data_IF_958099920416
#
_entry.id   IF_958099920416
#
_cell.length_a   1.000
_cell.length_b   1.000
_cell.length_c   1.000
_cell.angle_alpha   90.00
_cell.angle_beta   90.00
_cell.angle_gamma   90.00
#
_symmetry.space_group_name_H-M   'P 1'
#
loop_
_entity.id
_entity.type
_entity.pdbx_description
1 polymer ?
#
# COMPACT_ATOMS: atom_id res chain seq x y z
N UNK A 1 1.98 -5.20 9.62
CA UNK A 1 0.86 -3.86 9.54
C UNK A 1 0.30 -3.55 8.29
N UNK A 2 -0.78 -3.19 7.85
CA UNK A 2 -1.01 -3.16 6.49
C UNK A 2 -1.70 -2.25 6.24
N UNK A 3 -1.90 -1.09 5.44
CA UNK A 3 -2.30 0.06 5.34
C UNK A 3 -2.87 0.19 3.90
N UNK A 4 -3.62 1.37 3.59
CA UNK A 4 -4.02 1.48 2.08
C UNK A 4 -4.21 2.84 1.80
N UNK A 5 -4.23 3.85 0.89
CA UNK A 5 -3.51 5.00 0.57
C UNK A 5 -5.62 4.87 0.17
N UNK A 6 -5.71 6.55 1.04
CA UNK A 6 -6.78 6.95 0.35
C UNK A 6 -6.53 8.78 0.42
N UNK A 7 -6.91 9.24 -0.40
CA UNK A 7 -6.87 11.01 -0.98
C UNK A 7 -5.23 11.41 -0.85
N UNK A 8 -3.97 10.14 -1.11
CA UNK A 8 -3.00 10.46 -1.52
C UNK A 8 -2.09 10.41 -0.25
N UNK A 9 -3.06 9.53 0.81
CA UNK A 9 -2.08 9.19 1.88
C UNK A 9 -2.27 7.95 3.04
N UNK A 10 -1.60 7.82 3.55
CA UNK A 10 -1.84 6.58 4.66
C UNK A 10 -2.48 7.13 5.59
N UNK A 11 -3.95 6.02 6.51
CA UNK A 11 -4.36 6.59 7.42
C UNK A 11 -3.71 7.20 8.92
N UNK A 12 -3.71 8.46 9.28
CA UNK A 12 -3.11 9.24 10.68
C UNK A 12 -3.49 7.70 11.71
N UNK A 13 -4.55 7.22 11.60
CA UNK A 13 -4.67 6.19 12.43
C UNK A 13 -3.09 5.24 12.69
N UNK A 14 -2.65 4.59 11.67
CA UNK A 14 -1.41 3.89 11.40
C UNK A 14 -0.61 4.41 11.33
N UNK A 15 -0.27 5.48 10.90
CA UNK A 15 0.89 6.54 12.18
C UNK A 15 0.99 6.93 13.11
N UNK A 16 -0.49 7.08 13.78
CA UNK A 16 -0.23 7.34 15.54
C UNK A 16 -0.01 6.08 16.26
N UNK A 17 -0.56 4.99 15.49
CA UNK A 17 -0.05 3.31 15.72
C UNK A 17 1.17 3.22 16.22
N UNK A 18 2.24 3.53 14.69
CA UNK A 18 3.10 3.07 14.80
C UNK A 18 4.61 4.11 15.75
N UNK A 19 3.86 5.50 15.44
CA UNK A 19 4.66 6.23 16.42
C UNK A 19 4.65 6.32 17.87
N UNK A 20 3.35 5.41 18.70
CA UNK A 20 2.82 5.54 19.93
C UNK A 20 3.84 3.70 20.59
N UNK A 21 3.90 3.32 18.84
CA UNK A 21 4.45 1.75 19.34
C UNK A 21 6.10 1.39 19.19
N UNK A 22 6.70 2.60 18.28
CA UNK A 22 7.65 2.16 17.91
C UNK A 22 8.80 2.00 18.55
N UNK A 23 9.00 2.10 19.99
CA UNK A 23 9.94 1.25 20.74
C UNK A 23 9.99 -0.15 20.78
N UNK A 24 8.60 -0.45 20.65
CA UNK A 24 8.18 -2.00 20.62
C UNK A 24 8.57 -2.52 19.48
N UNK A 25 8.28 -1.90 18.22
CA UNK A 25 8.02 -2.34 17.01
C UNK A 25 9.63 -2.45 17.14
N UNK A 26 10.21 -1.49 17.23
CA UNK A 26 11.99 -1.85 16.95
C UNK A 26 12.61 -3.31 17.16
N UNK A 27 11.81 -3.28 18.33
CA UNK A 27 12.49 -4.78 19.18
C UNK A 27 12.20 -5.83 18.81
N UNK A 28 11.06 -6.37 18.01
CA UNK A 28 9.95 -7.24 17.11
C UNK A 28 10.77 -7.52 15.89
N UNK A 29 10.31 -8.59 15.13
CA UNK A 29 10.40 -8.21 13.24
C UNK A 29 9.06 -8.02 13.23
N UNK A 30 9.35 -7.08 12.24
CA UNK A 30 8.19 -6.22 11.72
C UNK A 30 7.84 -6.56 10.14
N UNK A 31 6.85 -6.27 9.98
CA UNK A 31 6.71 -6.07 8.33
C UNK A 31 5.15 -4.90 8.08
N UNK A 32 5.10 -3.94 6.93
CA UNK A 32 4.60 -3.24 6.21
C UNK A 32 4.42 -3.25 4.98
N UNK A 33 3.33 -3.28 4.55
CA UNK A 33 2.33 -3.34 3.33
C UNK A 33 1.49 -2.32 3.19
N UNK A 34 1.76 -1.79 2.04
CA UNK A 34 0.80 -0.48 1.03
C UNK A 34 0.06 -1.11 -0.08
N UNK A 35 -1.13 -0.64 0.28
CA UNK A 35 -2.10 -1.06 -0.70
C UNK A 35 -2.50 0.21 -1.48
N UNK A 36 -1.92 0.66 -2.84
CA UNK A 36 -1.82 1.72 -3.53
C UNK A 36 -1.79 1.58 -4.94
N UNK A 37 -3.00 1.99 -5.58
CA UNK A 37 -3.35 1.95 -7.21
C UNK A 37 -1.93 2.07 -8.36
N UNK A 38 -0.98 3.32 -7.55
CA UNK A 38 0.10 3.73 -8.13
C UNK A 38 1.03 2.06 -8.57
N UNK A 39 1.00 1.54 -7.90
CA UNK A 39 1.68 0.31 -7.52
C UNK A 39 1.21 -0.71 -9.01
N UNK A 40 -0.12 -0.42 -9.68
CA UNK A 40 0.00 -0.95 -11.30
C UNK A 40 0.90 -0.89 -11.61
N UNK A 41 1.65 0.46 -11.75
CA UNK A 41 3.00 1.01 -13.04
C UNK A 41 4.36 0.09 -12.34
N UNK A 42 5.06 -0.60 -13.18
CA UNK A 42 6.11 -1.17 -12.75
C UNK A 42 6.82 -0.96 -11.87
N UNK A 43 7.68 0.75 -12.66
CA UNK A 43 8.42 1.42 -12.23
C UNK A 43 8.02 2.34 -10.67
N UNK A 44 6.85 1.62 -10.20
CA UNK A 44 6.12 2.08 -9.16
C UNK A 44 5.69 1.06 -7.87
N UNK A 45 5.79 -0.41 -8.09
CA UNK A 45 5.59 -1.29 -7.72
C UNK A 45 6.20 -1.84 -6.84
N UNK A 46 7.27 -1.49 -6.21
CA UNK A 46 8.33 -1.93 -5.29
C UNK A 46 8.37 -1.21 -3.75
N UNK A 47 8.89 -1.31 -2.78
CA UNK A 47 8.69 -0.49 -1.83
C UNK A 47 9.90 0.82 -1.51
N UNK A 48 10.97 0.22 -2.30
CA UNK A 48 12.21 1.48 -3.04
C UNK A 48 11.60 2.78 -4.17
N UNK A 49 10.77 2.35 -4.99
CA UNK A 49 10.15 2.35 -5.92
C UNK A 49 8.80 3.48 -5.41
N UNK A 50 7.98 2.96 -5.02
CA UNK A 50 6.73 3.98 -4.71
C UNK A 50 6.82 4.95 -3.78
N UNK A 51 6.40 5.97 -4.00
CA UNK A 51 6.25 7.48 -3.53
C UNK A 51 5.50 7.42 -2.42
N UNK A 52 4.32 6.34 -2.03
CA UNK A 52 3.85 6.78 -0.82
C UNK A 52 4.24 6.30 0.37
N UNK A 53 4.37 5.03 -0.28
CA UNK A 53 4.99 4.15 1.10
C UNK A 53 6.71 4.54 1.27
N UNK A 54 7.66 5.27 0.29
CA UNK A 54 8.66 5.80 1.00
C UNK A 54 8.64 7.64 1.84
N UNK A 55 7.59 8.10 1.35
CA UNK A 55 7.24 9.44 1.96
C UNK A 55 6.38 8.70 3.18
N UNK A 56 6.25 7.69 3.54
CA UNK A 56 5.22 7.18 4.60
C UNK A 56 6.12 6.66 5.55
N UNK A 57 7.04 6.09 5.48
CA UNK A 57 8.19 5.36 6.40
C UNK A 57 9.03 6.41 6.82
N UNK A 58 9.38 7.36 5.89
CA UNK A 58 10.14 8.28 5.93
C UNK A 58 10.11 9.32 6.83
N UNK A 59 8.62 9.79 6.95
CA UNK A 59 8.41 10.62 7.74
C UNK A 59 8.05 10.04 9.17
N UNK A 60 8.02 9.06 9.35
CA UNK A 60 8.15 7.80 10.86
C UNK A 60 9.08 7.81 11.61
N UNK A 61 10.07 7.59 10.85
CA UNK A 61 11.69 7.54 11.48
C UNK A 61 11.65 6.34 11.84
N UNK A 62 10.86 5.59 11.19
CA UNK A 62 10.42 3.76 11.94
C UNK A 62 10.88 3.08 10.34
N UNK A 63 11.73 1.78 10.63
CA UNK A 63 12.12 1.00 9.26
C UNK A 63 11.25 -0.46 9.87
N UNK A 64 10.62 -1.13 9.18
CA UNK A 64 9.98 -2.53 8.98
C UNK A 64 11.64 -3.09 8.75
N UNK A 65 11.36 -4.61 9.08
CA UNK A 65 12.68 -5.60 8.17
C UNK A 65 12.30 -6.23 7.55
N UNK A 66 10.56 -5.96 6.83
CA UNK A 66 10.21 -6.30 5.27
C UNK A 66 9.39 -5.51 4.83
N UNK A 67 8.89 -4.82 3.67
CA UNK A 67 8.48 -4.07 3.29
C UNK A 67 8.02 -4.40 2.01
N UNK A 68 6.44 -3.96 1.54
CA UNK A 68 6.22 -4.87 0.12
C UNK A 68 5.10 -2.93 -0.10
N UNK A 69 4.37 -3.47 -1.44
CA UNK A 69 3.58 -2.49 -2.06
C UNK A 69 2.65 -3.52 -2.86
N UNK A 70 1.13 -3.19 -3.11
CA UNK A 70 0.50 -4.03 -3.95
C UNK A 70 -0.40 -2.79 -4.46
N UNK A 71 -1.22 -3.16 -5.74
CA UNK A 71 -1.90 -1.77 -6.40
C UNK A 71 -3.01 -2.09 -5.90
N UNK A 72 -3.36 -3.19 -5.88
CA UNK A 72 -4.95 -3.53 -5.09
C UNK A 72 -6.42 -3.53 -5.85
N UNK A 73 -7.44 -3.42 -5.42
CA UNK A 73 -8.56 -2.85 -6.52
C UNK A 73 -9.53 -1.78 -6.73
N UNK A 74 -9.92 -1.43 -7.91
CA UNK A 74 -10.61 -0.58 -7.76
C UNK A 74 -12.14 -0.80 -8.17
N UNK A 75 -13.14 -0.16 -6.68
CA UNK A 75 -14.62 -1.46 -7.26
C UNK A 75 -15.30 0.04 -7.46
N UNK A 76 -15.67 0.89 -8.68
CA UNK A 76 -16.18 1.53 -9.02
C UNK A 76 -17.64 2.00 -7.99
N UNK A 77 -18.46 0.90 -8.27
CA UNK A 77 -19.71 0.35 -8.29
C UNK A 77 -20.01 0.84 -6.78
N UNK A 78 -19.14 0.40 -5.81
CA UNK A 78 -19.15 0.49 -4.30
C UNK A 78 -18.72 2.01 -3.95
N UNK A 79 -18.28 2.65 -4.74
CA UNK A 79 -17.70 4.19 -4.63
C UNK A 79 -19.39 5.32 -4.25
N UNK A 80 -19.29 6.10 -3.03
CA UNK A 80 -20.31 7.19 -3.33
C UNK A 80 -19.59 8.08 -4.41
N UNK A 81 -20.68 8.55 -4.99
CA UNK A 81 -20.44 9.50 -6.00
C UNK A 81 -18.83 10.50 -6.43
N UNK A 82 -18.82 11.14 -4.75
CA UNK A 82 -17.26 12.30 -4.68
C UNK A 82 -16.32 11.10 -4.85
N UNK A 83 -16.40 9.90 -3.95
CA UNK A 83 -15.01 9.31 -4.38
C UNK A 83 -15.00 8.43 -5.87
N UNK A 84 -15.86 8.55 -6.34
CA UNK A 84 -15.87 8.11 -7.62
C UNK A 84 -15.76 9.41 -8.86
N UNK A 85 -16.15 9.92 -9.20
CA UNK A 85 -15.78 10.89 -9.27
C UNK A 85 -14.35 11.25 -9.36
N UNK A 86 -13.61 11.61 -8.15
CA UNK A 86 -11.96 11.64 -7.51
C UNK A 86 -11.29 10.60 -8.32
N UNK A 87 -11.73 9.49 -8.24
CA UNK A 87 -10.64 8.07 -8.73
C UNK A 87 -10.95 8.05 -10.09
N UNK A 88 -11.92 8.14 -10.88
CA UNK A 88 -12.15 8.53 -11.82
C UNK A 88 -11.03 9.72 -12.51
N UNK A 89 -11.27 10.47 -12.13
CA UNK A 89 -10.23 11.63 -12.55
C UNK A 89 -8.54 11.15 -12.54
N UNK A 90 -8.33 10.62 -11.28
CA UNK A 90 -7.09 10.46 -10.98
C UNK A 90 -6.91 9.48 -12.38
N UNK A 91 -7.64 8.25 -12.41
CA UNK A 91 -7.41 7.44 -13.72
C UNK A 91 -7.26 7.80 -14.92
N UNK A 92 -7.97 9.28 -15.47
CA UNK A 92 -7.59 9.72 -16.14
C UNK A 92 -6.58 9.95 -16.52
N UNK A 93 -6.31 11.16 -15.77
CA UNK A 93 -4.71 11.37 -15.68
C UNK A 93 -3.65 10.46 -15.75
N UNK A 94 -3.48 9.47 -15.29
CA UNK A 94 -2.39 8.53 -14.88
C UNK A 94 -2.80 7.18 -16.07
N UNK A 95 -3.82 7.32 -17.15
CA UNK A 95 -4.04 6.48 -18.18
C UNK A 95 -4.52 4.87 -17.53
N UNK A 96 -5.23 5.19 -16.51
CA UNK A 96 -6.32 4.19 -16.11
C UNK A 96 -7.49 3.92 -16.57
N UNK A 97 -8.40 2.85 -16.09
CA UNK A 97 -9.75 2.85 -16.60
C UNK A 97 -10.68 3.74 -15.89
N UNK A 98 -11.31 4.14 -16.93
CA UNK A 98 -12.55 5.14 -16.55
C UNK A 98 -14.00 4.73 -15.94
N UNK A 99 -14.21 3.58 -16.53
CA UNK A 99 -15.46 3.04 -16.77
C UNK A 99 -15.78 2.91 -15.41
N UNK A 100 -16.62 3.90 -15.11
CA UNK A 100 -17.10 3.31 -13.57
C UNK A 100 -18.40 2.48 -13.21
N UNK A 101 -18.92 1.54 -14.36
CA UNK A 101 -19.69 0.81 -14.03
C UNK A 101 -18.94 -0.37 -13.77
N UNK A 102 -17.80 -0.44 -13.42
CA UNK A 102 -16.77 -2.26 -13.77
C UNK A 102 -16.01 -1.86 -12.38
N UNK A 103 -15.47 -2.79 -11.96
CA UNK A 103 -14.09 -2.94 -11.43
C UNK A 103 -12.78 -3.60 -11.66
N UNK A 104 -12.15 -3.04 -11.12
CA UNK A 104 -10.69 -3.34 -11.79
C UNK A 104 -9.60 -4.30 -10.91
N UNK A 105 -8.52 -5.10 -10.79
CA UNK A 105 -8.56 -5.93 -10.18
C UNK A 105 -6.76 -5.95 -10.56
N UNK A 106 -6.25 -4.99 -9.69
CA UNK A 106 -4.30 -4.52 -10.17
C UNK A 106 -3.42 -6.00 -9.46
N UNK A 107 -3.83 -6.22 -8.12
CA UNK A 107 -3.05 -6.85 -7.42
C UNK A 107 -2.63 -7.60 -7.89
N UNK A 108 -1.13 -8.07 -8.44
CA UNK A 108 -0.16 -9.17 -8.38
C UNK A 108 -0.14 -9.67 -7.28
N UNK A 109 -1.07 -11.17 -7.24
CA UNK A 109 -1.39 -12.05 -6.78
C UNK A 109 0.37 -12.89 -6.47
N UNK A 110 1.11 -13.02 -7.55
CA UNK A 110 2.45 -13.72 -7.03
C UNK A 110 3.27 -12.82 -6.12
N UNK A 111 3.37 -11.79 -6.21
CA UNK A 111 3.89 -10.82 -5.29
C UNK A 111 3.34 -10.53 -4.35
N UNK A 112 2.22 -11.11 -4.07
CA UNK A 112 1.68 -11.33 -2.63
C UNK A 112 2.04 -12.52 -1.56
N UNK A 113 2.33 -13.69 -2.60
CA UNK A 113 2.75 -15.21 -2.37
C UNK A 113 4.40 -14.94 -1.86
N UNK A 114 5.35 -14.16 -2.54
CA UNK A 114 6.52 -13.86 -2.40
C UNK A 114 6.72 -13.43 -1.32
N UNK A 115 5.72 -12.11 -0.65
CA UNK A 115 6.08 -11.52 0.28
C UNK A 115 5.78 -12.45 1.34
N UNK A 116 4.50 -12.94 1.49
CA UNK A 116 4.66 -14.33 2.48
C UNK A 116 5.76 -15.35 2.93
N UNK A 117 6.48 -15.62 1.75
CA UNK A 117 7.31 -16.99 2.04
C UNK A 117 8.38 -15.73 2.80
N UNK A 118 8.91 -14.83 2.06
CA UNK A 118 9.86 -13.69 2.71
C UNK A 118 9.47 -13.85 4.08
N UNK A 119 8.23 -13.27 4.59
CA UNK A 119 7.91 -13.09 6.23
C UNK A 119 7.39 -14.46 6.86
N UNK A 120 7.43 -15.53 6.02
CA UNK A 120 8.12 -17.11 7.09
C UNK A 120 8.88 -17.14 7.03
N UNK A 121 9.87 -16.65 6.13
CA UNK A 121 11.60 -16.90 6.59
C UNK A 121 12.40 -16.18 7.33
N UNK A 122 11.45 -14.63 7.47
CA UNK A 122 11.54 -13.48 8.55
C UNK A 122 11.77 -14.27 9.71
N UNK A 123 10.84 -14.93 9.54
CA UNK A 123 10.08 -15.17 11.17
C UNK A 123 10.84 -16.45 11.62
N UNK A 124 11.31 -17.49 11.03
CA UNK A 124 12.08 -18.80 10.87
C UNK A 124 13.51 -18.20 10.87
N UNK A 125 14.09 -17.15 11.04
CA UNK A 125 15.64 -16.98 10.97
C UNK A 125 15.75 -16.54 11.95
N UNK A 126 15.75 -17.07 13.17
CA UNK A 126 16.31 -16.77 14.68
C UNK A 126 17.51 -17.31 15.13
#
# INVERSE_FOLDING_TARGET
IGASIRYGKHSHLIHNFIKSNKTKLENIKTAFFSVNVVARKLEKNSSVTNPYLKKFLSALDWKPNKSAVFAGKIDYPSYNFIDKQMIRMIMYLTKGPTDTSKSYEFTDWKKVIEFTNDLENLISSN
#
